data_IF_494164123696
#
_entry.id   IF_494164123696
#
_cell.length_a   1.000
_cell.length_b   1.000
_cell.length_c   1.000
_cell.angle_alpha   90.00
_cell.angle_beta   90.00
_cell.angle_gamma   90.00
#
_symmetry.space_group_name_H-M   'P 1'
#
loop_
_entity.id
_entity.type
_entity.pdbx_description
1 polymer ?
#
# COMPACT_ATOMS: atom_id res chain seq x y z
N UNK A 1 -17.29 -15.41 -45.41
CA UNK A 1 -17.91 -15.87 -44.24
C UNK A 1 -16.68 -17.12 -43.56
N UNK A 2 -16.49 -16.86 -42.44
CA UNK A 2 -15.05 -17.94 -42.07
C UNK A 2 -16.07 -19.12 -42.21
N UNK A 3 -15.04 -20.21 -42.68
CA UNK A 3 -14.87 -21.33 -42.54
C UNK A 3 -15.08 -21.87 -40.97
N UNK A 4 -16.63 -22.10 -40.71
CA UNK A 4 -16.47 -22.87 -39.53
C UNK A 4 -15.73 -24.12 -38.70
N UNK A 5 -15.24 -25.29 -40.01
CA UNK A 5 -14.96 -26.10 -39.62
C UNK A 5 -13.05 -25.70 -38.93
N UNK A 6 -12.59 -24.39 -39.22
CA UNK A 6 -11.07 -23.96 -39.12
C UNK A 6 -10.84 -23.23 -37.73
N UNK A 7 -12.37 -22.82 -37.16
CA UNK A 7 -11.85 -21.88 -36.21
C UNK A 7 -12.17 -23.14 -34.42
N UNK A 8 -11.34 -22.82 -34.40
CA UNK A 8 -11.48 -23.39 -32.51
C UNK A 8 -11.86 -22.45 -32.03
N UNK A 9 -12.91 -22.54 -31.06
CA UNK A 9 -13.60 -21.34 -30.10
C UNK A 9 -12.23 -21.43 -29.11
N UNK A 10 -11.33 -21.99 -28.96
CA UNK A 10 -10.68 -22.37 -27.96
C UNK A 10 -9.46 -21.48 -27.74
N UNK A 11 -9.26 -21.37 -29.68
CA UNK A 11 -7.80 -20.73 -29.80
C UNK A 11 -8.50 -18.90 -29.60
N UNK A 12 -9.29 -18.46 -29.54
CA UNK A 12 -9.79 -17.32 -29.32
C UNK A 12 -10.35 -16.78 -27.90
N UNK A 13 -10.18 -17.84 -27.43
CA UNK A 13 -10.68 -17.71 -25.44
C UNK A 13 -9.13 -17.31 -24.88
N UNK A 14 -9.57 -16.28 -23.69
CA UNK A 14 -9.04 -15.28 -22.82
C UNK A 14 -8.35 -16.60 -22.10
N UNK A 15 -7.19 -16.47 -22.01
CA UNK A 15 -6.34 -17.46 -21.11
C UNK A 15 -6.63 -17.15 -19.61
N UNK A 16 -6.73 -18.22 -19.13
CA UNK A 16 -6.99 -18.34 -17.31
C UNK A 16 -6.04 -17.89 -16.68
N UNK A 17 -6.20 -16.57 -16.09
CA UNK A 17 -4.79 -15.94 -14.83
C UNK A 17 -5.42 -16.52 -13.43
N UNK A 18 -3.96 -17.36 -12.75
CA UNK A 18 -4.10 -17.01 -11.37
C UNK A 18 -4.64 -16.16 -10.84
N UNK A 19 -5.64 -16.22 -9.82
CA UNK A 19 -6.24 -15.37 -8.69
C UNK A 19 -6.23 -15.30 -7.61
N UNK A 20 -6.38 -14.64 -6.44
CA UNK A 20 -7.04 -14.76 -5.25
C UNK A 20 -7.74 -13.75 -4.77
N UNK A 21 -8.22 -14.01 -3.88
CA UNK A 21 -9.33 -12.79 -3.82
C UNK A 21 -9.67 -13.00 -2.08
N UNK A 22 -8.79 -11.68 -1.85
CA UNK A 22 -8.61 -11.63 0.25
C UNK A 22 -9.58 -10.16 0.03
N UNK A 23 -10.30 -10.21 1.23
CA UNK A 23 -11.61 -9.22 1.64
C UNK A 23 -11.65 -8.08 1.07
N UNK A 24 -12.28 -8.00 -0.51
CA UNK A 24 -12.52 -7.52 -1.90
C UNK A 24 -11.00 -6.93 -2.39
N UNK A 25 -10.30 -7.69 -2.16
CA UNK A 25 -9.00 -6.90 -3.03
C UNK A 25 -8.60 -8.48 -3.98
N UNK A 26 -8.13 -8.25 -4.63
CA UNK A 26 -8.40 -9.39 -6.17
C UNK A 26 -6.74 -9.18 -6.32
N UNK A 27 -6.54 -9.93 -6.25
CA UNK A 27 -4.33 -10.15 -6.27
C UNK A 27 -4.13 -11.01 -7.73
N UNK A 28 -3.66 -10.99 -8.68
CA UNK A 28 -3.68 -11.75 -10.06
C UNK A 28 -1.96 -12.33 -10.12
N UNK A 29 -1.83 -13.07 -10.47
CA UNK A 29 -0.79 -13.96 -11.02
C UNK A 29 -0.30 -14.05 -12.41
N UNK A 30 0.36 -13.29 -12.75
CA UNK A 30 0.80 -13.36 -14.28
C UNK A 30 2.13 -14.38 -14.78
N UNK A 31 2.93 -14.43 -13.50
CA UNK A 31 3.87 -15.37 -14.08
C UNK A 31 3.67 -16.75 -13.25
N UNK A 32 4.34 -18.43 -13.53
CA UNK A 32 4.82 -19.46 -12.36
C UNK A 32 6.13 -19.23 -11.45
N UNK A 33 5.45 -18.22 -10.44
CA UNK A 33 6.42 -17.69 -9.22
C UNK A 33 6.39 -18.93 -8.07
N UNK A 34 7.25 -19.25 -7.25
CA UNK A 34 6.99 -20.02 -6.04
C UNK A 34 6.27 -19.22 -4.88
N UNK A 35 5.48 -17.65 -5.06
CA UNK A 35 5.07 -17.29 -4.29
C UNK A 35 3.54 -17.76 -4.10
N UNK A 36 3.12 -17.88 -3.00
CA UNK A 36 1.87 -18.41 -2.42
C UNK A 36 1.38 -17.21 -1.84
N UNK A 37 0.79 -16.25 -2.07
CA UNK A 37 0.02 -15.17 -2.12
C UNK A 37 -0.94 -15.39 -1.57
N UNK A 38 -1.46 -16.11 -1.02
CA UNK A 38 -2.70 -17.15 -0.16
C UNK A 38 -1.80 -17.02 1.20
N UNK A 39 -1.05 -17.75 1.40
CA UNK A 39 -0.09 -18.22 2.94
C UNK A 39 0.50 -16.72 3.55
N UNK A 40 0.45 -15.73 2.55
CA UNK A 40 1.13 -14.51 3.29
C UNK A 40 0.01 -13.79 3.12
N UNK A 41 -1.07 -13.57 2.60
CA UNK A 41 -2.67 -12.87 3.29
C UNK A 41 -3.18 -13.35 4.35
N UNK A 42 -3.03 -14.96 4.80
CA UNK A 42 -3.42 -15.59 5.81
C UNK A 42 -2.73 -15.29 6.76
N UNK A 43 -0.93 -14.93 6.83
CA UNK A 43 -0.78 -14.50 8.08
C UNK A 43 -0.77 -13.02 8.44
N UNK A 44 -0.84 -12.12 7.24
CA UNK A 44 -1.08 -10.62 7.07
C UNK A 44 -2.64 -10.09 8.20
N UNK A 45 -3.90 -11.21 7.74
CA UNK A 45 -4.80 -11.36 8.24
C UNK A 45 -4.63 -11.66 9.65
N UNK A 46 -4.31 -12.80 10.35
CA UNK A 46 -3.89 -12.99 11.67
C UNK A 46 -3.13 -11.65 12.60
N UNK A 47 -2.27 -11.06 11.81
CA UNK A 47 -1.72 -9.84 12.35
C UNK A 47 -2.62 -8.31 12.80
N UNK A 48 -3.04 -8.33 12.03
CA UNK A 48 -4.40 -7.22 11.85
C UNK A 48 -5.34 -7.21 11.96
N UNK A 49 -5.96 -9.14 12.53
CA UNK A 49 -6.88 -9.21 13.44
C UNK A 49 -7.26 -8.17 14.61
N UNK A 50 -8.31 -7.75 14.44
CA UNK A 50 -10.16 -8.11 14.45
C UNK A 50 -10.17 -7.10 12.78
N UNK A 51 -9.17 -6.29 12.37
CA UNK A 51 -9.61 -5.52 10.84
C UNK A 51 -10.44 -6.79 9.60
N UNK A 52 -11.05 -6.04 9.33
CA UNK A 52 -11.42 -6.71 7.83
C UNK A 52 -12.22 -5.42 6.44
N UNK A 53 -11.13 -5.61 5.73
CA UNK A 53 -11.42 -4.50 4.23
C UNK A 53 -12.59 -5.46 3.99
N UNK A 54 -13.46 -6.11 3.90
CA UNK A 54 -14.15 -6.39 3.46
C UNK A 54 -16.04 -5.25 3.36
N UNK A 55 -15.46 -4.86 4.56
CA UNK A 55 -16.26 -3.69 5.29
C UNK A 55 -16.01 -2.23 4.25
N UNK A 56 -15.20 -2.55 3.85
CA UNK A 56 -14.43 -0.78 3.43
C UNK A 56 -15.44 -0.34 2.30
N UNK A 57 -15.28 0.91 1.86
CA UNK A 57 -15.84 1.22 0.47
C UNK A 57 -14.65 1.85 0.11
N UNK A 58 -14.27 1.78 -1.28
CA UNK A 58 -13.47 2.48 -2.38
C UNK A 58 -14.07 3.95 -2.24
N UNK A 59 -12.73 4.86 -2.10
CA UNK A 59 -12.96 6.08 -1.97
C UNK A 59 -12.38 6.88 -3.48
N UNK A 60 -11.40 6.62 -3.70
CA UNK A 60 -10.62 7.70 -4.73
C UNK A 60 -9.37 6.91 -4.59
N UNK A 61 -8.84 7.09 -5.84
CA UNK A 61 -7.28 6.93 -6.77
C UNK A 61 -7.15 8.00 -6.77
N UNK A 62 -5.32 8.69 -6.03
CA UNK A 62 -4.46 9.47 -6.32
C UNK A 62 -3.20 8.79 -6.91
N UNK A 63 -2.62 9.41 -7.92
CA UNK A 63 -1.34 8.69 -8.80
C UNK A 63 -0.26 9.75 -8.75
N UNK A 64 0.91 9.40 -8.84
CA UNK A 64 2.24 10.43 -8.67
C UNK A 64 2.94 9.91 -9.51
N UNK A 65 3.52 10.58 -10.18
CA UNK A 65 4.91 10.31 -10.94
C UNK A 65 6.23 11.05 -10.66
N UNK A 66 7.01 10.02 -10.29
CA UNK A 66 8.28 10.43 -9.59
C UNK A 66 9.42 10.17 -10.00
N UNK A 67 10.36 11.13 -10.21
CA UNK A 67 11.45 11.21 -10.95
C UNK A 67 12.85 10.08 -10.32
N UNK A 68 12.49 9.37 -9.81
CA UNK A 68 13.30 8.28 -9.48
C UNK A 68 13.27 7.03 -9.45
N UNK A 69 14.33 6.17 -9.74
CA UNK A 69 14.00 4.62 -9.89
C UNK A 69 13.17 3.98 -8.78
N UNK A 70 12.15 3.14 -9.14
CA UNK A 70 11.10 2.20 -8.06
C UNK A 70 11.84 2.14 -6.73
N UNK A 71 13.02 1.18 -6.80
CA UNK A 71 13.81 0.49 -6.34
C UNK A 71 13.77 1.89 -4.76
N UNK A 72 14.32 3.09 -5.34
CA UNK A 72 14.43 3.71 -4.20
C UNK A 72 13.40 4.45 -3.36
N UNK A 73 12.11 4.27 -4.07
CA UNK A 73 10.74 4.78 -3.49
C UNK A 73 10.96 3.23 -2.08
N UNK A 74 10.48 2.15 -2.94
CA UNK A 74 10.41 1.00 -1.87
C UNK A 74 11.57 1.14 -0.55
N UNK A 75 12.89 1.41 -1.21
CA UNK A 75 13.87 1.50 -0.34
C UNK A 75 13.06 2.56 1.09
N UNK A 76 13.01 3.83 0.50
CA UNK A 76 12.42 4.75 1.23
C UNK A 76 10.88 4.22 2.55
N UNK A 77 10.46 3.67 1.53
CA UNK A 77 8.99 2.79 2.36
C UNK A 77 9.78 1.94 3.31
N UNK A 78 10.30 0.69 3.23
CA UNK A 78 11.01 -0.22 3.45
C UNK A 78 11.52 0.22 5.27
N UNK A 79 11.39 1.00 5.72
CA UNK A 79 12.40 1.75 7.03
C UNK A 79 11.49 3.14 7.20
N UNK A 80 12.02 3.37 8.69
CA UNK A 80 11.24 4.17 9.65
C UNK A 80 12.12 5.06 10.02
N UNK A 81 13.32 5.14 9.82
CA UNK A 81 14.54 6.08 10.04
C UNK A 81 14.62 7.67 9.87
N UNK A 82 13.97 7.72 8.71
CA UNK A 82 14.12 9.41 8.24
C UNK A 82 12.51 9.69 8.74
N UNK A 83 11.78 9.01 9.05
CA UNK A 83 10.18 9.30 9.88
C UNK A 83 10.51 10.74 10.53
N UNK A 84 11.73 10.70 11.63
CA UNK A 84 11.64 12.10 12.67
C UNK A 84 12.10 13.39 12.03
N UNK A 85 12.93 12.63 10.88
CA UNK A 85 13.63 14.08 10.08
C UNK A 85 12.83 14.79 8.93
N UNK A 86 12.47 13.80 7.85
CA UNK A 86 11.39 14.39 6.60
C UNK A 86 9.89 14.36 7.06
N UNK A 87 9.19 13.66 7.79
CA UNK A 87 8.01 13.74 8.49
C UNK A 87 7.48 14.46 9.29
N UNK A 88 7.76 15.39 10.14
CA UNK A 88 7.52 15.85 11.57
C UNK A 88 5.65 16.07 11.49
N UNK A 89 5.07 16.23 10.88
CA UNK A 89 3.99 15.97 11.05
C UNK A 89 3.38 14.25 11.20
N UNK A 90 3.90 13.41 10.23
CA UNK A 90 4.10 11.86 10.67
C UNK A 90 3.93 11.36 11.99
N UNK A 91 5.62 12.12 12.26
CA UNK A 91 6.61 11.61 13.62
C UNK A 91 5.31 12.31 14.99
N UNK A 92 4.62 13.20 14.75
CA UNK A 92 3.92 14.26 15.69
C UNK A 92 2.64 12.93 15.63
N UNK A 93 1.76 12.20 15.05
CA UNK A 93 1.31 11.37 14.48
C UNK A 93 0.90 10.35 15.33
N UNK A 94 2.64 9.84 15.14
CA UNK A 94 2.51 8.27 15.69
C UNK A 94 3.41 8.40 16.99
N UNK A 95 3.72 7.32 17.76
CA UNK A 95 4.62 6.99 18.64
C UNK A 95 5.68 6.37 18.01
N UNK A 96 7.05 6.94 17.83
CA UNK A 96 7.80 7.20 17.27
C UNK A 96 9.03 5.67 17.93
N UNK A 97 8.55 6.02 19.57
CA UNK A 97 9.73 5.01 20.54
C UNK A 97 8.75 3.76 20.47
N UNK A 98 7.82 3.48 19.65
CA UNK A 98 6.99 2.03 19.44
C UNK A 98 6.97 1.43 18.33
N UNK A 99 7.78 2.11 16.83
CA UNK A 99 7.76 1.92 15.79
C UNK A 99 8.70 0.79 15.63
N UNK A 100 8.32 0.00 15.18
CA UNK A 100 8.70 -1.61 14.94
C UNK A 100 8.76 -2.00 13.56
N UNK A 101 10.10 -3.06 12.92
CA UNK A 101 10.08 -3.69 11.86
C UNK A 101 10.16 -4.90 11.88
N UNK A 102 9.85 -5.60 11.13
CA UNK A 102 9.79 -7.02 11.09
C UNK A 102 9.41 -7.79 9.57
N UNK A 103 10.11 -8.44 9.27
CA UNK A 103 10.76 -9.31 8.38
C UNK A 103 10.43 -10.58 8.16
N UNK A 104 9.33 -10.64 6.85
CA UNK A 104 8.97 -12.05 6.27
C UNK A 104 9.47 -12.73 5.24
N UNK A 105 9.27 -13.98 4.85
CA UNK A 105 9.96 -14.43 3.92
C UNK A 105 9.65 -13.58 2.27
N UNK A 106 8.40 -13.07 2.35
CA UNK A 106 7.47 -12.53 1.17
C UNK A 106 7.12 -11.37 1.36
N UNK A 107 7.37 -10.60 2.47
CA UNK A 107 6.54 -9.43 3.01
C UNK A 107 7.61 -8.80 4.44
N UNK A 108 7.26 -7.49 4.13
CA UNK A 108 8.04 -6.81 5.68
C UNK A 108 6.89 -5.69 6.20
N UNK A 109 6.78 -5.95 7.75
CA UNK A 109 6.24 -5.60 8.27
C UNK A 109 6.68 -3.97 9.35
N UNK A 110 6.32 -2.81 8.87
CA UNK A 110 6.38 -1.46 9.83
C UNK A 110 5.06 -1.65 11.07
N UNK A 111 4.96 -1.50 11.67
CA UNK A 111 3.97 -1.14 12.71
C UNK A 111 4.33 -0.17 14.13
N UNK A 112 3.17 0.74 14.25
CA UNK A 112 3.80 1.77 15.26
C UNK A 112 2.01 1.80 16.15
N UNK A 113 2.42 2.75 17.46
CA UNK A 113 1.02 3.14 17.95
C UNK A 113 0.75 4.95 17.97
N UNK A 114 -0.69 4.66 17.73
CA UNK A 114 -1.02 6.16 17.23
C UNK A 114 -1.46 7.10 18.36
N UNK A 115 -0.66 8.38 18.44
CA UNK A 115 -1.22 9.09 19.08
C UNK A 115 -2.57 9.87 19.07
N UNK A 116 -3.25 9.72 20.04
CA UNK A 116 -5.00 9.83 19.99
C UNK A 116 -5.11 11.23 19.99
N UNK A 117 -3.89 12.75 20.25
CA UNK A 117 -4.53 13.78 19.93
C UNK A 117 -4.23 14.72 18.86
N UNK A 118 -3.47 13.73 17.94
CA UNK A 118 -2.37 15.03 16.68
C UNK A 118 -2.99 13.96 15.28
N UNK A 119 -3.26 12.58 16.00
CA UNK A 119 -3.88 11.86 14.53
C UNK A 119 -4.86 12.41 13.54
N UNK A 120 -4.89 12.24 12.31
CA UNK A 120 -6.44 12.65 11.54
C UNK A 120 -6.85 11.39 11.34
N UNK A 121 -6.30 10.17 12.10
CA UNK A 121 -7.09 9.02 11.83
C UNK A 121 -8.28 9.16 12.39
N UNK A 122 -9.59 7.94 12.47
CA UNK A 122 -10.51 7.71 13.25
C UNK A 122 -9.82 7.44 14.50
N UNK A 123 -10.74 8.10 15.43
CA UNK A 123 -10.64 7.49 17.03
C UNK A 123 -11.73 6.91 17.70
N UNK A 124 -11.37 5.41 17.46
CA UNK A 124 -12.06 4.38 18.36
C UNK A 124 -11.92 3.90 19.25
N UNK A 125 -10.80 4.04 19.73
CA UNK A 125 -9.97 3.11 21.33
C UNK A 125 -8.30 3.98 21.56
N UNK A 126 -8.37 3.38 23.32
CA UNK A 126 -6.85 4.13 23.49
C UNK A 126 -6.10 2.91 23.01
N UNK A 127 -5.13 3.40 22.61
CA UNK A 127 -4.34 1.81 22.20
C UNK A 127 -4.00 1.39 20.57
N UNK A 128 -4.41 2.36 19.79
CA UNK A 128 -4.68 2.33 18.41
C UNK A 128 -3.21 1.71 17.85
N UNK A 129 -3.15 0.83 16.53
CA UNK A 129 -2.03 1.00 15.37
C UNK A 129 -2.16 1.25 14.16
N UNK A 130 -0.57 1.82 13.61
CA UNK A 130 -0.58 2.03 12.16
C UNK A 130 -0.01 0.53 11.79
N UNK A 131 -0.17 -0.03 10.53
CA UNK A 131 0.34 -0.80 10.25
C UNK A 131 1.08 -0.63 8.95
N UNK A 132 2.24 -1.13 7.95
CA UNK A 132 2.45 -0.64 7.01
C UNK A 132 3.59 -1.85 6.49
N UNK A 133 2.35 -2.68 5.89
CA UNK A 133 3.28 -4.09 4.63
C UNK A 133 3.84 -3.71 3.43
N UNK A 134 4.48 -4.28 3.33
CA UNK A 134 5.56 -4.53 1.98
C UNK A 134 5.00 -5.50 1.24
N UNK A 135 4.21 -5.70 0.22
CA UNK A 135 4.76 -7.18 -0.12
C UNK A 135 5.46 -6.70 -1.66
N UNK A 136 6.36 -8.21 -1.56
CA UNK A 136 7.32 -7.84 -2.78
C UNK A 136 6.35 -8.72 -4.30
N UNK A 137 6.40 -7.68 -5.41
CA UNK A 137 7.97 -7.02 -5.50
C UNK A 137 7.48 -5.19 -4.79
N UNK A 138 6.36 -4.72 -5.20
CA UNK A 138 5.65 -3.57 -5.54
C UNK A 138 4.18 -2.97 -4.87
N UNK A 139 3.59 -4.06 -3.49
CA UNK A 139 2.66 -3.25 -3.35
C UNK A 139 2.79 -3.21 -1.82
N UNK A 140 2.18 -2.02 -1.68
CA UNK A 140 2.16 -1.34 0.01
C UNK A 140 0.53 -1.69 0.49
N UNK A 141 0.83 -1.63 1.73
CA UNK A 141 -1.16 -1.80 2.56
C UNK A 141 -0.15 -0.70 3.75
N UNK A 142 -1.08 0.15 3.59
CA UNK A 142 -1.21 1.34 4.86
C UNK A 142 -2.11 0.77 5.21
N UNK A 143 -2.60 0.72 6.44
CA UNK A 143 -3.39 0.04 7.41
C UNK A 143 -3.66 1.36 8.87
N UNK A 144 -4.34 2.19 8.28
CA UNK A 144 -4.88 2.83 10.02
C UNK A 144 -6.17 2.51 10.46
N UNK A 145 -6.38 3.23 11.63
CA UNK A 145 -8.02 3.32 12.06
C UNK A 145 -8.99 3.76 11.27
N UNK A 146 -9.92 2.78 10.75
CA UNK A 146 -11.11 2.85 9.60
C UNK A 146 -10.26 3.39 8.24
N UNK A 147 -9.07 3.13 7.93
CA UNK A 147 -8.69 3.54 6.38
C UNK A 147 -7.71 2.05 6.37
N UNK A 148 -8.08 1.68 4.96
CA UNK A 148 -7.07 1.07 4.25
C UNK A 148 -6.35 1.64 2.95
N UNK A 149 -5.27 2.45 2.48
CA UNK A 149 -4.76 2.60 1.53
C UNK A 149 -3.82 1.71 1.19
N UNK A 150 -3.73 1.57 -0.52
CA UNK A 150 -3.24 0.30 -1.03
C UNK A 150 -2.19 1.03 -2.10
N UNK A 151 -0.75 0.76 -2.17
CA UNK A 151 0.24 1.96 -2.92
C UNK A 151 0.63 0.67 -3.72
N UNK A 152 0.19 0.82 -5.70
CA UNK A 152 0.78 0.06 -6.17
C UNK A 152 2.25 1.06 -6.69
N UNK A 153 3.13 0.51 -6.73
CA UNK A 153 4.40 1.10 -7.60
C UNK A 153 4.58 0.31 -8.89
N UNK A 154 4.39 1.19 -10.13
CA UNK A 154 4.80 1.04 -11.42
C UNK A 154 5.68 1.32 -11.69
N UNK A 155 6.79 0.72 -12.33
CA UNK A 155 8.09 1.35 -12.55
C UNK A 155 7.92 1.38 -14.42
N UNK A 156 8.34 2.66 -14.67
CA UNK A 156 8.27 2.74 -16.04
C UNK A 156 9.64 2.76 -16.69
N UNK A 157 10.62 3.40 -16.57
CA UNK A 157 12.55 3.07 -16.58
C UNK A 157 13.07 2.86 -15.45
N UNK A 158 14.27 2.76 -15.74
CA UNK A 158 15.37 3.13 -14.66
C UNK A 158 15.26 4.47 -13.85
N UNK A 159 15.01 5.71 -14.57
CA UNK A 159 14.99 6.77 -13.66
C UNK A 159 13.60 7.49 -13.19
N UNK A 160 12.56 6.57 -13.36
CA UNK A 160 10.73 7.21 -12.87
C UNK A 160 10.38 5.85 -12.50
N UNK A 161 9.11 6.35 -11.71
CA UNK A 161 7.89 5.46 -11.56
C UNK A 161 6.79 6.40 -11.65
N UNK A 162 5.82 5.74 -11.48
CA UNK A 162 4.45 5.85 -10.85
C UNK A 162 4.04 5.21 -9.75
N UNK A 163 3.79 6.25 -8.85
CA UNK A 163 2.47 5.65 -7.68
C UNK A 163 1.07 5.79 -7.88
N UNK A 164 0.96 4.44 -7.44
CA UNK A 164 -1.03 4.86 -7.28
C UNK A 164 -1.32 4.44 -5.87
N UNK A 165 -2.35 5.73 -5.31
CA UNK A 165 -2.33 5.11 -3.94
C UNK A 165 -4.06 5.48 -4.66
N UNK A 166 -4.76 4.02 -3.83
CA UNK A 166 -6.20 3.56 -3.39
C UNK A 166 -6.69 4.12 -2.14
N UNK A 167 -7.66 4.61 -1.87
CA UNK A 167 -8.16 4.93 -0.81
C UNK A 167 -9.54 3.59 -0.21
N UNK A 168 -9.83 3.34 0.52
CA UNK A 168 -10.58 2.60 1.40
C UNK A 168 -11.00 3.21 2.51
N UNK A 169 -12.45 3.17 3.06
CA UNK A 169 -12.81 3.64 4.12
C UNK A 169 -13.60 2.94 5.22
N UNK A 170 -13.85 2.81 6.08
CA UNK A 170 -15.02 2.29 6.88
C UNK A 170 -15.42 3.13 7.55
N UNK A 171 -16.82 3.92 7.52
CA UNK A 171 -17.80 4.45 7.75
C UNK A 171 -17.39 5.86 8.69
N UNK A 172 -16.91 6.39 7.64
CA UNK A 172 -16.08 7.96 7.73
C UNK A 172 -16.54 8.87 7.86
N UNK A 173 -16.96 9.89 8.59
CA UNK A 173 -17.49 11.22 7.87
C UNK A 173 -16.59 11.95 6.59
N UNK A 174 -17.08 12.62 5.60
CA UNK A 174 -16.51 13.47 4.89
C UNK A 174 -15.69 13.96 4.64
N UNK A 175 -15.57 15.06 6.00
CA UNK A 175 -14.48 15.84 6.92
C UNK A 175 -13.25 15.31 6.88
N UNK A 176 -13.39 14.10 7.85
CA UNK A 176 -12.59 13.36 8.22
C UNK A 176 -11.79 12.63 6.97
N UNK A 177 -12.29 12.18 6.30
CA UNK A 177 -11.56 11.25 5.03
C UNK A 177 -11.08 12.61 4.23
N UNK A 178 -11.24 13.84 4.03
CA UNK A 178 -10.50 15.05 3.06
C UNK A 178 -9.32 14.96 4.33
N UNK A 179 -9.26 15.27 5.66
CA UNK A 179 -8.14 15.24 6.59
C UNK A 179 -7.08 14.20 6.38
N UNK A 180 -7.87 13.16 6.65
CA UNK A 180 -6.53 11.89 5.90
C UNK A 180 -6.20 11.96 4.98
N UNK A 181 -6.54 12.21 3.55
CA UNK A 181 -6.05 12.27 2.19
C UNK A 181 -5.15 13.41 2.00
N UNK A 182 -5.42 14.46 2.59
CA UNK A 182 -4.54 16.18 2.79
C UNK A 182 -3.66 15.41 3.45
N UNK A 183 -3.19 14.82 4.79
CA UNK A 183 -2.19 14.29 5.83
C UNK A 183 -1.41 13.43 4.36
N UNK A 184 -2.35 12.57 4.08
CA UNK A 184 -1.60 11.25 3.72
C UNK A 184 -0.76 12.11 2.32
N UNK A 185 -1.38 12.74 1.54
CA UNK A 185 -0.36 13.93 0.33
C UNK A 185 0.55 14.87 0.86
N UNK A 186 0.22 15.12 2.21
CA UNK A 186 1.38 15.93 2.65
C UNK A 186 2.94 15.33 2.43
N UNK A 187 2.46 14.04 3.31
CA UNK A 187 3.71 12.69 3.57
C UNK A 187 4.64 12.62 1.99
N UNK A 188 3.43 11.82 1.05
CA UNK A 188 4.30 11.58 0.02
C UNK A 188 4.64 12.77 -0.65
N UNK A 189 4.41 14.22 -0.87
CA UNK A 189 4.86 14.70 -1.67
C UNK A 189 6.46 15.02 -0.63
N UNK A 190 6.46 15.08 0.54
CA UNK A 190 7.91 15.03 1.23
C UNK A 190 8.95 13.75 1.03
N UNK A 191 8.01 13.07 0.32
CA UNK A 191 8.75 11.37 0.09
C UNK A 191 9.21 11.60 -1.30
N UNK A 192 8.39 11.89 -2.31
CA UNK A 192 8.62 12.43 -3.65
C UNK A 192 9.91 13.69 -3.68
N UNK A 193 10.16 14.62 -2.86
CA UNK A 193 11.23 15.20 -2.71
C UNK A 193 12.41 14.53 -2.32
N UNK A 194 12.23 13.71 -1.32
CA UNK A 194 13.83 12.96 -0.76
C UNK A 194 14.41 11.90 -1.62
N UNK A 195 13.17 11.20 -2.53
CA UNK A 195 13.50 9.84 -3.50
C UNK A 195 14.16 10.93 -4.62
N UNK A 196 13.62 11.67 -5.08
CA UNK A 196 13.78 12.47 -5.97
C UNK A 196 15.19 12.98 -5.73
N UNK A 197 16.16 13.54 -4.51
CA UNK A 197 17.00 14.20 -4.40
C UNK A 197 18.34 13.11 -4.02
N UNK A 198 18.00 11.44 -4.02
CA UNK A 198 18.31 10.53 -3.63
C UNK A 198 19.00 9.82 -5.22
N UNK A 199 17.83 9.65 -5.79
CA UNK A 199 18.40 9.61 -7.35
C UNK A 199 19.25 10.42 -8.01
N UNK A 200 19.19 12.27 -8.06
CA UNK A 200 19.82 12.85 -8.15
C UNK A 200 21.41 12.44 -7.97
N UNK A 201 22.03 11.96 -6.36
CA UNK A 201 23.29 11.49 -6.12
C UNK A 201 23.69 10.59 -6.62
N UNK A 202 23.50 9.21 -6.80
CA UNK A 202 23.09 8.36 -7.77
C UNK A 202 24.05 8.50 -9.57
#
# INVERSE_FOLDING_TARGET
GFDKQKIKIEDFSLKPVEHHVWMNLIFVKLQNEYYDIKKTLTKIEKIISPIRFDQYSYHSRVSYKINCNWKIYMDNYLEGFHIPIVHPKLNDAINYKSYKTETFENFSLQWCHIKSQSSPYKKSSSNQKAFYFTLFPNILLNIAPGRLQTNIIEPIDALSCNVHFDYYFLDIEPNQISKDINFSEDIQNEDIDICERIQSGL
#
